data_IF_747213844536
#
_entry.id   IF_747213844536
#
_cell.length_a   1.000
_cell.length_b   1.000
_cell.length_c   1.000
_cell.angle_alpha   90.00
_cell.angle_beta   90.00
_cell.angle_gamma   90.00
#
_symmetry.space_group_name_H-M   'P 1'
#
loop_
_entity.id
_entity.type
_entity.pdbx_description
1 polymer ?
#
# COMPACT_ATOMS: atom_id res chain seq x y z
N UNK A 1 -7.69 12.82 -4.06
CA UNK A 1 -7.80 11.44 -5.04
C UNK A 1 -6.28 10.29 -4.03
N UNK A 2 -6.76 9.26 -4.48
CA UNK A 2 -5.83 8.46 -4.10
C UNK A 2 -5.05 7.58 -4.68
N UNK A 3 -3.62 7.24 -4.49
CA UNK A 3 -2.80 6.69 -5.38
C UNK A 3 -2.20 5.44 -4.34
N UNK A 4 -2.79 4.21 -4.97
CA UNK A 4 -2.51 2.98 -4.95
C UNK A 4 -1.52 2.29 -5.38
N UNK A 5 -0.58 1.96 -4.56
CA UNK A 5 0.44 1.06 -5.88
C UNK A 5 0.22 -0.26 -4.91
N UNK A 6 0.19 -1.31 -5.84
CA UNK A 6 -0.07 -2.62 -5.06
C UNK A 6 0.91 -3.63 -5.92
N UNK A 7 1.81 -4.47 -5.00
CA UNK A 7 2.40 -5.62 -5.12
C UNK A 7 2.24 -7.25 -4.21
N UNK A 8 2.80 -7.93 -4.87
CA UNK A 8 2.61 -9.16 -4.51
C UNK A 8 3.39 -9.05 -2.72
N UNK A 9 4.25 -8.72 -2.90
CA UNK A 9 5.40 -8.70 -1.74
C UNK A 9 5.83 -6.95 -1.63
N UNK A 10 5.59 -5.90 -0.49
CA UNK A 10 5.84 -4.89 0.08
C UNK A 10 7.54 -4.63 0.40
N UNK A 11 8.15 -4.31 -0.48
CA UNK A 11 9.88 -3.88 -0.03
C UNK A 11 10.01 -2.32 -0.07
N UNK A 12 10.81 -1.91 0.18
CA UNK A 12 11.53 -0.40 0.31
C UNK A 12 11.47 0.31 -1.78
N UNK A 13 11.61 -0.70 -2.55
CA UNK A 13 11.66 0.10 -3.87
C UNK A 13 9.90 0.28 -4.02
N UNK A 14 8.63 -0.55 -3.84
CA UNK A 14 7.70 -0.34 -3.86
C UNK A 14 6.96 1.15 -3.42
N UNK A 15 7.85 1.45 -2.10
CA UNK A 15 7.19 2.49 -1.44
C UNK A 15 7.61 4.17 -2.03
N UNK A 16 9.08 3.82 -2.68
CA UNK A 16 9.97 4.67 -3.45
C UNK A 16 9.11 5.41 -4.02
N UNK A 17 8.76 4.10 -5.03
CA UNK A 17 8.17 3.93 -6.57
C UNK A 17 6.70 4.98 -6.14
N UNK A 18 5.98 5.17 -5.31
CA UNK A 18 4.76 5.46 -4.92
C UNK A 18 4.79 7.15 -4.06
N UNK A 19 6.30 6.71 -3.84
CA UNK A 19 6.60 8.60 -3.35
C UNK A 19 6.81 9.21 -4.31
N UNK A 20 7.64 8.92 -5.46
CA UNK A 20 8.11 9.51 -6.58
C UNK A 20 6.67 9.70 -7.49
N UNK A 21 5.38 8.97 -7.53
CA UNK A 21 4.45 9.31 -8.18
C UNK A 21 3.88 10.22 -7.04
N UNK A 22 3.71 10.28 -6.40
CA UNK A 22 3.13 11.35 -5.48
C UNK A 22 3.66 12.77 -5.35
N UNK A 23 5.42 12.83 -5.13
CA UNK A 23 6.06 14.16 -5.40
C UNK A 23 5.47 14.80 -7.32
N UNK A 24 5.22 13.69 -7.84
CA UNK A 24 5.10 14.15 -9.56
C UNK A 24 3.71 14.65 -9.14
N UNK A 25 2.40 14.49 -8.72
CA UNK A 25 0.95 14.54 -8.93
C UNK A 25 1.10 16.19 -7.82
N UNK A 26 1.80 15.93 -6.80
CA UNK A 26 1.68 16.99 -6.08
C UNK A 26 2.40 18.48 -6.93
N UNK A 27 2.64 18.30 -7.74
CA UNK A 27 3.83 19.37 -8.71
C UNK A 27 2.35 19.77 -10.18
N UNK A 28 1.51 18.97 -9.84
CA UNK A 28 0.21 19.43 -11.13
C UNK A 28 -1.25 20.24 -9.70
N UNK A 29 -1.28 21.80 -10.08
CA UNK A 29 -1.91 22.21 -9.42
C UNK A 29 -4.02 21.37 -9.23
N UNK A 30 -4.15 20.77 -10.38
CA UNK A 30 -5.17 20.08 -10.37
C UNK A 30 -5.21 18.69 -9.93
N UNK A 31 -4.27 17.91 -9.63
CA UNK A 31 -4.24 16.93 -8.76
C UNK A 31 -3.67 16.97 -7.44
N UNK A 32 -2.77 17.64 -6.72
CA UNK A 32 -2.31 17.87 -5.32
C UNK A 32 -3.47 17.38 -4.74
N UNK A 33 -2.39 17.66 -3.52
CA UNK A 33 -3.08 16.51 -2.32
C UNK A 33 -3.81 14.97 -2.43
N UNK A 34 -3.02 14.12 -3.47
CA UNK A 34 -3.29 12.61 -3.34
C UNK A 34 -2.98 12.34 -2.11
N UNK A 35 -3.26 11.53 -1.42
CA UNK A 35 -2.78 10.42 -0.74
C UNK A 35 -2.01 9.15 -1.49
N UNK A 36 -1.29 8.60 -0.60
CA UNK A 36 -0.92 7.09 -1.10
C UNK A 36 -1.51 6.15 -0.38
N UNK A 37 -1.94 5.02 -0.72
CA UNK A 37 -1.81 3.91 -0.14
C UNK A 37 -0.38 2.48 -0.60
N UNK A 38 -0.14 2.16 -0.06
CA UNK A 38 1.18 0.73 -0.36
C UNK A 38 -0.20 -0.81 0.03
N UNK A 39 0.00 -1.26 -1.03
CA UNK A 39 -1.04 -2.57 -0.52
C UNK A 39 0.02 -3.53 -0.88
N UNK A 40 -0.42 -4.59 0.09
CA UNK A 40 0.34 -6.18 -0.39
C UNK A 40 0.32 -6.93 0.02
N UNK A 41 0.92 -8.49 -0.30
CA UNK A 41 0.31 -9.26 1.04
C UNK A 41 0.51 -9.49 1.98
N UNK A 42 2.02 -9.02 1.84
CA UNK A 42 3.02 -8.75 3.14
C UNK A 42 3.88 -7.64 2.67
N UNK A 43 4.25 -7.00 3.57
CA UNK A 43 4.77 -5.64 3.55
C UNK A 43 5.94 -5.93 4.46
N UNK A 44 7.24 -6.16 4.17
CA UNK A 44 8.24 -5.87 5.49
C UNK A 44 8.74 -5.30 6.17
N UNK A 45 9.06 -4.66 7.46
CA UNK A 45 8.85 -4.22 8.45
C UNK A 45 9.43 -2.55 7.75
N UNK A 46 10.96 -2.55 7.08
CA UNK A 46 11.54 -1.71 6.86
C UNK A 46 10.42 -0.74 5.88
N UNK A 47 9.92 -1.29 5.19
CA UNK A 47 9.09 -0.73 3.98
C UNK A 47 7.78 -0.06 4.93
N UNK A 48 7.19 -0.86 5.86
CA UNK A 48 6.63 0.03 6.91
C UNK A 48 6.80 1.53 7.35
N UNK A 49 8.22 1.32 7.90
CA UNK A 49 9.06 2.16 8.35
C UNK A 49 8.90 3.53 7.74
N UNK A 50 9.49 3.09 6.38
CA UNK A 50 9.62 4.34 4.93
C UNK A 50 8.31 4.45 4.86
N UNK A 51 7.34 4.01 4.72
CA UNK A 51 6.06 4.35 4.38
C UNK A 51 5.35 5.40 5.30
N UNK A 52 5.33 4.91 6.36
CA UNK A 52 5.18 5.66 7.79
C UNK A 52 5.64 7.21 7.48
N UNK A 53 7.16 7.24 7.61
CA UNK A 53 7.99 8.60 7.47
C UNK A 53 7.50 9.12 6.08
N UNK A 54 6.71 8.97 5.14
CA UNK A 54 6.17 9.29 3.99
C UNK A 54 4.70 9.84 3.97
N UNK A 55 4.28 9.58 4.74
CA UNK A 55 2.69 10.07 5.26
C UNK A 55 1.49 8.82 4.25
N UNK A 56 2.37 7.25 4.40
CA UNK A 56 1.73 6.40 2.96
C UNK A 56 1.03 5.54 3.63
N UNK A 57 -0.05 5.20 3.77
CA UNK A 57 -0.74 3.90 4.55
C UNK A 57 -0.32 2.87 4.11
N UNK A 58 0.18 1.78 4.46
CA UNK A 58 0.14 0.21 4.65
C UNK A 58 -1.27 -0.60 4.49
N UNK A 59 -1.66 -1.22 3.59
CA UNK A 59 -2.60 -2.58 3.84
C UNK A 59 -1.81 -3.62 3.66
N UNK A 60 -2.06 -4.78 4.80
CA UNK A 60 -1.97 -6.05 4.01
C UNK A 60 -3.18 -6.68 3.63
N UNK A 61 -3.25 -7.47 2.37
CA UNK A 61 -4.44 -8.08 1.56
C UNK A 61 -4.08 -9.55 2.27
N UNK A 62 -4.89 -10.18 2.28
CA UNK A 62 -5.47 -11.97 2.34
C UNK A 62 -5.69 -12.00 0.70
N UNK A 63 -5.13 -12.88 0.14
CA UNK A 63 -5.31 -13.20 -0.89
C UNK A 63 -5.93 -14.28 -1.26
N UNK A 64 -6.41 -15.41 -0.19
CA UNK A 64 -6.95 -16.23 -0.66
C UNK A 64 -8.30 -16.07 0.09
N UNK A 65 -8.32 -15.12 0.78
CA UNK A 65 -9.78 -14.46 0.83
C UNK A 65 -10.39 -13.31 -0.09
N UNK A 66 -9.60 -12.76 -0.95
CA UNK A 66 -9.81 -12.38 -1.97
C UNK A 66 -10.05 -13.18 -3.62
N UNK A 67 -9.63 -14.78 -3.58
CA UNK A 67 -9.77 -15.06 -4.29
C UNK A 67 -10.74 -16.18 -3.96
N UNK A 68 -11.79 -15.76 -2.34
CA UNK A 68 -12.86 -16.47 -2.11
C UNK A 68 -12.79 -17.77 -1.85
N UNK A 69 -11.55 -18.07 -1.66
CA UNK A 69 -11.08 -19.40 -0.57
C UNK A 69 -11.41 -19.04 0.50
N UNK A 70 -12.53 -20.49 1.09
CA UNK A 70 -12.90 -19.55 2.74
C UNK A 70 -11.91 -20.38 3.32
N UNK A 71 -11.22 -19.50 4.80
CA UNK A 71 -10.32 -19.74 5.60
C UNK A 71 -10.86 -21.02 6.35
N UNK A 72 -10.15 -21.73 6.76
CA UNK A 72 -10.46 -23.10 7.47
C UNK A 72 -10.54 -22.47 8.71
N UNK A 73 -9.77 -21.23 9.07
CA UNK A 73 -9.33 -20.76 10.74
C UNK A 73 -10.86 -20.17 10.86
N UNK A 74 -11.38 -21.05 12.68
CA UNK A 74 -12.27 -20.77 13.08
C UNK A 74 -12.21 -19.14 13.54
N UNK A 75 -12.86 -18.67 13.23
CA UNK A 75 -13.35 -17.21 13.38
C UNK A 75 -14.12 -17.11 15.23
N UNK A 76 -13.94 -16.11 15.87
CA UNK A 76 -15.22 -15.77 16.79
C UNK A 76 -15.79 -14.92 16.24
N UNK A 77 -17.45 -15.68 16.13
CA UNK A 77 -18.33 -14.70 15.62
C UNK A 77 -18.24 -13.38 15.80
#
# INVERSE_FOLDING_TARGET
AIAIEVKRRGEIDGVEQLSRYLERLDRDPTLRGVQGIFVAQIIKPQAKVLASSRNIRCVEVDYDALRGIESNELRLF
#
